data_IF_936820218706
#
_entry.id   IF_936820218706
#
_cell.length_a   1.000
_cell.length_b   1.000
_cell.length_c   1.000
_cell.angle_alpha   90.00
_cell.angle_beta   90.00
_cell.angle_gamma   90.00
#
_symmetry.space_group_name_H-M   'P 1'
#
loop_
_entity.id
_entity.type
_entity.pdbx_description
1 polymer ?
#
# COMPACT_ATOMS: atom_id res chain seq x y z
N UNK A 1 -12.98 -16.66 32.04
CA UNK A 1 -12.36 -17.30 31.40
C UNK A 1 -11.08 -17.58 30.48
N UNK A 2 -10.72 -16.36 29.74
CA UNK A 2 -8.93 -16.02 28.69
C UNK A 2 -8.20 -16.16 29.70
N UNK A 3 -8.35 -16.09 31.27
CA UNK A 3 -7.27 -16.25 31.81
C UNK A 3 -7.08 -17.36 32.70
N UNK A 4 -8.23 -18.07 32.98
CA UNK A 4 -8.47 -19.63 33.13
C UNK A 4 -7.84 -20.56 31.96
N UNK A 5 -7.42 -20.09 30.77
CA UNK A 5 -6.98 -20.63 29.49
C UNK A 5 -5.45 -20.39 29.45
N UNK A 6 -5.27 -19.38 29.65
CA UNK A 6 -3.63 -19.02 29.58
C UNK A 6 -2.91 -20.32 30.89
N UNK A 7 -3.60 -20.54 31.98
CA UNK A 7 -3.37 -21.15 33.10
C UNK A 7 -3.15 -22.21 33.04
N UNK A 8 -4.05 -22.85 32.57
CA UNK A 8 -4.18 -24.15 31.91
C UNK A 8 -3.54 -24.80 31.02
N UNK A 9 -3.25 -23.71 29.90
CA UNK A 9 -1.76 -24.26 29.55
C UNK A 9 -0.32 -24.17 29.81
N UNK A 10 0.13 -23.15 30.43
CA UNK A 10 0.78 -23.32 31.48
C UNK A 10 1.34 -24.47 32.19
N UNK A 11 0.03 -24.53 33.13
CA UNK A 11 0.44 -25.99 33.95
C UNK A 11 0.44 -27.52 33.33
N UNK A 12 0.04 -27.49 31.41
CA UNK A 12 -0.25 -28.72 30.88
C UNK A 12 1.38 -28.47 30.25
N UNK A 13 1.80 -27.73 29.61
CA UNK A 13 3.49 -27.40 29.75
C UNK A 13 4.44 -28.01 30.57
N UNK A 14 4.10 -27.65 31.53
CA UNK A 14 4.93 -28.14 32.89
C UNK A 14 4.95 -29.40 33.16
N UNK A 15 3.61 -30.31 32.82
CA UNK A 15 3.49 -31.80 32.91
C UNK A 15 4.29 -32.06 31.96
N UNK A 16 4.31 -31.75 30.86
CA UNK A 16 5.15 -32.40 29.87
C UNK A 16 6.63 -32.91 30.14
N UNK A 17 7.40 -34.24 30.50
CA UNK A 17 8.73 -34.66 30.59
C UNK A 17 9.54 -33.83 29.31
N UNK A 18 10.41 -33.44 29.88
CA UNK A 18 11.65 -32.79 29.03
C UNK A 18 11.81 -33.15 28.11
N UNK A 19 11.79 -33.92 27.40
CA UNK A 19 12.15 -34.14 25.93
C UNK A 19 10.91 -33.92 24.61
N UNK A 20 9.46 -34.06 25.49
CA UNK A 20 8.33 -33.65 24.34
C UNK A 20 8.64 -32.38 25.06
N UNK A 21 8.63 -31.22 25.64
CA UNK A 21 8.47 -29.81 25.76
C UNK A 21 9.81 -28.91 24.75
N UNK A 22 10.80 -29.84 24.77
CA UNK A 22 11.69 -29.67 23.79
C UNK A 22 11.52 -29.64 22.28
N UNK A 23 10.74 -30.95 21.88
CA UNK A 23 10.14 -30.95 20.80
C UNK A 23 8.75 -29.81 20.37
N UNK A 24 8.42 -29.35 21.11
CA UNK A 24 7.41 -28.73 20.90
C UNK A 24 7.49 -26.99 20.78
N UNK A 25 9.02 -26.86 21.91
CA UNK A 25 9.43 -25.33 20.99
C UNK A 25 10.28 -25.28 19.89
N UNK A 26 10.96 -26.81 19.47
CA UNK A 26 11.47 -27.02 18.31
C UNK A 26 10.44 -27.07 17.33
N UNK A 27 9.44 -27.08 17.08
CA UNK A 27 8.42 -27.22 15.71
C UNK A 27 8.18 -25.73 15.31
N UNK A 28 8.03 -24.97 16.47
CA UNK A 28 7.55 -23.59 16.33
C UNK A 28 9.18 -22.18 15.78
N UNK A 29 10.28 -23.29 16.37
CA UNK A 29 11.54 -22.75 16.10
C UNK A 29 12.05 -23.15 14.65
N UNK A 30 11.18 -24.67 14.39
CA UNK A 30 12.26 -24.87 13.13
C UNK A 30 11.52 -24.31 11.83
N UNK A 31 10.54 -23.86 11.61
CA UNK A 31 10.13 -22.96 10.57
C UNK A 31 11.16 -21.98 9.79
N UNK A 32 12.30 -21.27 11.05
CA UNK A 32 13.16 -20.65 10.53
C UNK A 32 14.47 -21.49 11.03
N UNK A 33 15.45 -21.65 9.39
CA UNK A 33 17.01 -21.83 9.83
C UNK A 33 17.71 -20.42 11.30
N UNK A 34 18.32 -21.12 11.85
CA UNK A 34 18.90 -19.95 13.26
C UNK A 34 19.24 -18.86 12.51
N UNK A 35 20.32 -19.16 11.48
CA UNK A 35 20.57 -17.65 10.65
C UNK A 35 19.62 -16.77 10.10
N UNK A 36 18.56 -17.28 9.69
CA UNK A 36 16.99 -16.27 9.25
C UNK A 36 16.31 -15.86 10.28
N UNK A 37 16.45 -16.37 11.54
CA UNK A 37 16.04 -15.30 12.72
C UNK A 37 16.76 -14.48 13.23
N UNK A 38 18.26 -14.38 13.29
CA UNK A 38 19.05 -13.00 13.19
C UNK A 38 18.54 -12.33 12.37
N UNK A 39 18.64 -12.24 11.40
CA UNK A 39 18.41 -11.19 10.30
C UNK A 39 16.85 -10.86 9.96
N UNK A 40 16.14 -11.64 10.80
CA UNK A 40 14.56 -11.08 10.69
C UNK A 40 14.42 -9.81 11.88
N UNK A 41 15.09 -10.74 13.04
CA UNK A 41 15.67 -9.50 14.07
C UNK A 41 16.07 -8.04 13.70
N UNK A 42 16.95 -8.52 13.04
CA UNK A 42 18.09 -6.86 12.37
C UNK A 42 17.11 -6.54 11.47
N UNK A 43 16.47 -7.02 10.58
CA UNK A 43 15.47 -5.86 9.86
C UNK A 43 14.44 -5.11 10.60
N UNK A 44 13.40 -6.01 11.62
CA UNK A 44 13.04 -5.38 12.83
C UNK A 44 13.20 -4.54 13.50
N UNK A 45 14.63 -4.70 14.09
CA UNK A 45 15.58 -3.93 15.02
C UNK A 45 15.89 -2.21 14.12
N UNK A 46 16.07 -2.70 12.70
CA UNK A 46 16.33 -1.01 11.65
C UNK A 46 15.26 -0.79 11.43
N UNK A 47 13.76 -1.32 11.58
CA UNK A 47 12.85 -0.77 11.04
C UNK A 47 12.17 0.42 12.31
N UNK A 48 12.24 -0.28 12.81
CA UNK A 48 12.11 0.80 14.68
C UNK A 48 12.47 1.72 14.60
N UNK A 49 13.87 1.25 14.96
CA UNK A 49 14.91 2.60 14.72
C UNK A 49 14.66 3.66 13.56
N UNK A 50 14.17 3.67 12.41
CA UNK A 50 13.95 4.37 11.37
C UNK A 50 12.34 5.25 11.57
N UNK A 51 11.57 3.99 12.38
CA UNK A 51 9.90 4.78 12.76
C UNK A 51 10.40 5.80 14.32
N UNK A 52 11.28 5.37 14.57
CA UNK A 52 11.40 6.37 16.35
C UNK A 52 12.16 7.52 15.74
N UNK A 53 12.57 7.46 14.63
CA UNK A 53 13.56 8.30 13.98
C UNK A 53 12.92 9.70 13.04
N UNK A 54 11.86 8.93 12.89
CA UNK A 54 10.97 9.84 11.58
C UNK A 54 9.56 10.67 12.23
N UNK A 55 9.21 10.16 13.43
CA UNK A 55 7.91 10.56 14.33
C UNK A 55 8.40 10.59 15.49
N UNK A 56 8.29 11.68 16.41
CA UNK A 56 8.07 11.93 17.64
C UNK A 56 7.19 11.34 18.53
N UNK A 57 7.63 10.77 19.27
CA UNK A 57 6.84 10.33 20.92
C UNK A 57 7.16 11.35 21.62
N UNK A 58 5.57 11.99 21.91
CA UNK A 58 5.70 13.53 22.55
C UNK A 58 5.74 12.72 24.33
N UNK A 59 6.65 12.91 25.04
CA UNK A 59 6.40 12.75 26.59
C UNK A 59 4.63 12.52 27.32
N UNK A 60 4.21 13.73 26.71
CA UNK A 60 2.78 14.14 27.11
C UNK A 60 1.83 14.08 25.79
N UNK A 61 0.62 13.48 26.07
CA UNK A 61 -0.35 13.59 24.51
C UNK A 61 -0.13 15.33 24.30
N UNK A 62 0.11 15.57 23.11
CA UNK A 62 0.17 16.34 22.58
C UNK A 62 -1.05 17.38 22.28
N UNK A 63 -1.21 18.66 22.01
CA UNK A 63 -1.73 19.63 22.08
C UNK A 63 -2.62 19.86 20.66
N UNK A 64 -0.98 19.65 19.68
CA UNK A 64 -1.04 19.59 17.98
C UNK A 64 -0.62 18.31 17.58
N UNK A 65 -1.32 18.36 16.67
CA UNK A 65 -0.52 17.37 15.63
C UNK A 65 0.34 17.23 15.16
N UNK A 66 0.98 18.73 15.11
CA UNK A 66 2.36 19.00 14.49
C UNK A 66 2.59 18.71 15.42
N UNK A 67 3.12 18.40 16.53
CA UNK A 67 4.06 18.23 17.93
C UNK A 67 4.51 16.98 17.44
N UNK A 68 4.13 15.67 16.89
CA UNK A 68 4.50 14.59 16.24
C UNK A 68 5.68 14.38 15.27
N UNK A 69 5.72 16.27 14.46
CA UNK A 69 6.97 15.88 13.29
C UNK A 69 8.16 16.27 13.69
N UNK A 70 9.02 15.32 13.38
CA UNK A 70 10.65 15.85 13.81
C UNK A 70 10.95 17.00 12.85
N UNK A 71 11.88 18.01 13.51
CA UNK A 71 12.16 19.24 13.04
C UNK A 71 13.61 18.94 11.93
N UNK A 72 13.13 19.56 10.52
CA UNK A 72 14.16 19.12 9.28
C UNK A 72 13.64 17.97 8.61
N UNK A 73 12.62 17.12 9.09
CA UNK A 73 12.26 16.32 8.06
C UNK A 73 11.22 16.27 7.68
N UNK A 74 11.00 15.81 6.12
CA UNK A 74 10.00 16.11 5.11
C UNK A 74 8.92 14.93 4.81
N UNK A 75 7.67 15.20 4.74
CA UNK A 75 6.60 14.22 5.10
C UNK A 75 5.57 14.01 3.53
N UNK A 76 5.46 13.19 2.97
CA UNK A 76 4.45 13.00 2.02
C UNK A 76 3.34 12.43 2.15
N UNK A 77 2.50 12.63 2.08
CA UNK A 77 0.97 12.36 2.05
C UNK A 77 0.22 12.15 0.98
N UNK A 78 -0.72 10.99 1.06
CA UNK A 78 -1.27 10.98 -0.07
C UNK A 78 -2.58 10.34 0.22
N UNK A 79 -3.91 11.37 -0.49
CA UNK A 79 -5.50 11.23 -0.08
C UNK A 79 -5.30 10.01 -1.37
N UNK A 80 -6.45 9.19 -1.10
CA UNK A 80 -6.93 7.99 -2.03
C UNK A 80 -8.71 8.04 -2.60
N UNK A 81 -8.40 7.83 -3.43
CA UNK A 81 -9.85 6.93 -3.86
C UNK A 81 -10.08 5.78 -4.32
N UNK A 82 -11.48 5.06 -4.63
CA UNK A 82 -11.62 3.75 -5.09
C UNK A 82 -10.99 2.47 -4.13
N UNK A 83 -10.83 1.11 -4.98
CA UNK A 83 -10.41 0.09 -4.45
C UNK A 83 -9.30 -0.04 -3.30
N UNK A 84 -9.54 -1.48 -2.96
CA UNK A 84 -7.87 -1.33 -2.79
C UNK A 84 -6.88 -1.26 -3.48
N UNK A 85 -6.81 -1.90 -4.99
CA UNK A 85 -5.73 -1.47 -6.16
C UNK A 85 -5.61 -0.48 -6.09
N UNK A 86 -6.80 0.69 -6.53
CA UNK A 86 -6.35 1.78 -6.15
C UNK A 86 -5.79 2.53 -5.36
N UNK A 87 -6.25 2.00 -3.92
CA UNK A 87 -5.31 2.36 -2.81
C UNK A 87 -4.21 2.16 -2.74
N UNK A 88 -3.57 0.96 -3.50
CA UNK A 88 -2.03 0.57 -3.20
C UNK A 88 -1.46 1.24 -4.12
N UNK A 89 -2.22 1.50 -5.23
CA UNK A 89 -1.10 2.28 -6.22
C UNK A 89 -0.86 3.57 -5.82
N UNK A 90 -1.74 3.96 -5.40
CA UNK A 90 -1.16 5.50 -4.63
C UNK A 90 -0.30 5.55 -3.57
N UNK A 91 -0.47 4.72 -2.85
CA UNK A 91 0.87 3.74 -1.48
C UNK A 91 2.22 4.01 -2.60
N UNK A 92 2.24 2.88 -3.33
CA UNK A 92 3.21 2.56 -4.34
C UNK A 92 4.01 3.78 -4.95
N UNK A 93 2.70 5.08 -5.54
CA UNK A 93 3.99 5.87 -5.81
C UNK A 93 3.54 7.10 -4.76
N UNK A 94 3.28 7.48 -3.86
CA UNK A 94 3.33 7.95 -2.62
C UNK A 94 4.93 7.82 -2.34
N UNK A 95 5.37 5.92 -2.00
CA UNK A 95 6.17 5.61 -1.88
C UNK A 95 7.33 5.85 -2.59
N UNK A 96 6.82 6.06 -3.57
CA UNK A 96 8.28 6.09 -4.88
C UNK A 96 8.80 8.00 -4.71
N UNK A 97 7.52 8.79 -4.91
CA UNK A 97 7.98 10.07 -4.87
C UNK A 97 8.42 10.57 -3.51
N UNK A 98 8.23 10.19 -2.54
CA UNK A 98 8.75 10.70 -0.85
C UNK A 98 10.08 10.10 -1.32
N UNK A 99 10.20 8.74 -1.67
CA UNK A 99 12.00 8.59 -2.27
C UNK A 99 12.87 9.70 -2.80
N UNK A 100 12.22 9.91 -4.21
CA UNK A 100 12.59 10.70 -4.77
C UNK A 100 12.35 12.01 -4.44
N UNK A 101 12.03 12.46 -3.14
CA UNK A 101 12.23 13.52 -2.36
C UNK A 101 12.83 14.08 -1.10
N UNK A 102 13.39 12.93 -0.87
CA UNK A 102 14.12 12.52 0.20
C UNK A 102 13.20 12.76 1.79
N UNK A 103 11.57 12.46 0.99
CA UNK A 103 10.50 12.61 2.12
C UNK A 103 10.50 11.09 3.24
N UNK A 104 9.94 11.20 4.20
CA UNK A 104 8.57 10.25 4.67
C UNK A 104 7.41 9.80 4.28
N UNK A 105 7.31 8.55 3.77
CA UNK A 105 5.32 8.85 3.41
C UNK A 105 5.29 8.32 4.31
N UNK A 106 3.89 9.54 4.62
CA UNK A 106 2.98 9.24 5.55
C UNK A 106 1.71 8.46 5.11
N UNK A 107 1.71 7.10 5.39
CA UNK A 107 0.71 6.03 4.65
C UNK A 107 -0.74 5.68 5.59
N UNK A 108 -1.53 6.23 5.23
CA UNK A 108 -3.11 5.84 5.50
C UNK A 108 -3.31 3.99 5.71
N UNK A 109 -4.15 4.13 6.79
CA UNK A 109 -4.85 2.56 6.33
C UNK A 109 -5.65 2.27 4.92
N UNK A 110 -5.90 1.55 4.35
CA UNK A 110 -6.58 1.05 3.66
C UNK A 110 -7.84 0.82 4.15
N UNK A 111 -8.79 1.13 3.47
CA UNK A 111 -10.06 1.57 3.36
C UNK A 111 -11.06 0.96 2.96
N UNK A 112 -11.67 -0.78 3.26
CA UNK A 112 -12.64 -1.63 2.94
C UNK A 112 -13.77 -1.04 2.17
N UNK A 113 -14.17 -0.50 0.97
CA UNK A 113 -15.20 0.83 1.05
C UNK A 113 -16.24 -0.10 0.27
N UNK A 114 -16.23 -1.04 0.28
CA UNK A 114 -17.18 -2.04 -0.51
C UNK A 114 -17.71 -3.22 0.54
N UNK A 115 -16.93 -3.14 1.89
CA UNK A 115 -17.89 -3.62 2.64
C UNK A 115 -18.70 -2.78 3.81
N UNK A 116 -19.52 -3.58 4.06
CA UNK A 116 -20.23 -2.95 5.58
C UNK A 116 -19.46 -2.35 6.20
N UNK A 117 -19.67 -0.71 6.92
CA UNK A 117 -19.42 -0.60 8.28
C UNK A 117 -17.14 -0.04 7.54
N UNK A 118 -17.11 0.01 6.20
CA UNK A 118 -16.05 0.63 5.71
C UNK A 118 -14.72 0.02 6.74
N UNK A 119 -14.21 -0.94 7.02
CA UNK A 119 -13.26 -1.34 7.95
C UNK A 119 -11.50 -1.01 7.39
N UNK A 120 -10.86 -1.14 7.84
CA UNK A 120 -9.70 -0.27 7.91
C UNK A 120 -8.35 -1.38 8.77
N UNK A 121 -7.59 -1.20 7.49
CA UNK A 121 -6.42 -2.34 8.20
C UNK A 121 -5.08 -1.27 6.79
N UNK A 122 -4.25 -1.49 8.45
CA UNK A 122 -2.95 -0.61 8.00
C UNK A 122 -2.06 -1.69 7.05
N UNK A 123 -1.20 -0.83 6.64
CA UNK A 123 -0.26 -1.21 5.68
C UNK A 123 0.25 -2.41 5.92
N UNK A 124 1.24 -2.24 7.37
CA UNK A 124 1.80 -3.61 8.04
C UNK A 124 1.04 -4.37 8.58
N UNK A 125 -0.37 -4.25 8.33
CA UNK A 125 -0.89 -5.55 8.87
C UNK A 125 -1.23 -6.88 7.36
N UNK A 126 -0.67 -5.84 5.95
CA UNK A 126 -0.71 -6.70 5.08
C UNK A 126 0.72 -7.21 4.41
N UNK A 127 1.75 -6.08 4.86
CA UNK A 127 2.88 -6.20 4.17
C UNK A 127 3.93 -6.17 5.16
N UNK A 128 4.97 -6.36 4.83
CA UNK A 128 6.20 -7.02 5.53
C UNK A 128 7.08 -5.73 5.20
N UNK A 129 6.33 -4.33 6.54
CA UNK A 129 7.36 -3.13 6.35
C UNK A 129 8.67 -3.37 6.53
N UNK A 130 9.19 -4.01 7.17
CA UNK A 130 10.65 -4.20 8.12
C UNK A 130 11.50 -4.61 6.63
N UNK A 131 10.78 -6.07 6.36
CA UNK A 131 11.59 -6.19 4.91
C UNK A 131 11.60 -5.24 3.63
N UNK A 132 10.91 -4.28 3.44
CA UNK A 132 10.31 -3.77 2.53
C UNK A 132 11.31 -2.39 2.77
N UNK A 133 11.79 -2.02 3.81
CA UNK A 133 12.59 -0.64 4.16
C UNK A 133 14.18 -1.45 3.89
N UNK A 134 14.56 -2.75 4.32
CA UNK A 134 15.91 -3.03 4.08
C UNK A 134 16.04 -3.57 3.06
N UNK A 135 15.29 -3.14 1.91
CA UNK A 135 15.33 -3.78 0.68
C UNK A 135 15.68 -2.18 -0.74
N UNK A 136 14.51 -1.25 0.46
CA UNK A 136 14.32 0.27 -0.52
C UNK A 136 15.12 0.96 -0.10
N UNK A 137 15.68 1.35 1.45
CA UNK A 137 15.48 2.16 1.96
C UNK A 137 14.52 3.40 1.91
N UNK A 138 13.57 3.19 1.54
CA UNK A 138 12.28 4.08 1.51
C UNK A 138 12.06 4.63 3.01
N UNK A 139 11.50 5.43 3.61
CA UNK A 139 11.04 5.92 5.09
C UNK A 139 9.91 5.98 4.74
N UNK A 140 9.22 4.54 5.30
CA UNK A 140 7.28 4.86 5.40
C UNK A 140 6.80 4.73 6.52
N UNK A 141 6.33 5.79 7.19
CA UNK A 141 5.43 5.47 8.45
C UNK A 141 3.85 5.39 8.28
N UNK A 142 3.15 4.26 8.90
CA UNK A 142 2.29 3.93 8.83
C UNK A 142 1.41 4.87 9.98
N UNK A 143 0.59 5.71 9.36
CA UNK A 143 -0.45 6.37 10.25
C UNK A 143 -1.50 6.10 11.26
N UNK A 144 -1.63 4.72 11.09
CA UNK A 144 -2.21 3.97 12.38
C UNK A 144 -1.55 3.94 13.68
N UNK A 145 -0.22 3.92 13.28
CA UNK A 145 1.05 4.16 14.55
C UNK A 145 0.64 5.52 15.51
N UNK A 146 0.12 6.53 14.93
CA UNK A 146 -0.20 7.51 15.81
C UNK A 146 -1.59 6.94 16.44
N UNK A 147 -1.57 6.59 17.70
CA UNK A 147 -2.38 5.97 18.22
C UNK A 147 -3.86 6.96 18.00
N UNK A 148 -4.77 5.89 17.85
CA UNK A 148 -6.40 6.22 17.97
C UNK A 148 -6.50 6.58 19.41
N UNK A 149 -6.11 6.02 20.32
CA UNK A 149 -6.20 6.08 22.10
C UNK A 149 -5.56 7.09 21.98
N UNK A 150 -4.67 7.49 21.77
CA UNK A 150 -4.35 8.92 21.69
C UNK A 150 -4.96 10.17 21.25
N UNK A 151 -5.91 9.83 20.42
CA UNK A 151 -6.73 10.85 19.52
C UNK A 151 -7.97 10.86 19.81
N UNK A 152 -8.51 9.56 20.51
CA UNK A 152 -10.09 9.47 21.15
C UNK A 152 -10.29 10.24 22.29
N UNK A 153 -9.65 10.10 23.12
CA UNK A 153 -9.81 10.84 24.50
C UNK A 153 -9.49 12.18 24.62
N UNK A 154 -9.18 13.07 23.51
CA UNK A 154 -9.13 14.45 23.16
C UNK A 154 -9.93 15.03 21.71
N UNK A 155 -11.24 15.49 22.37
CA UNK A 155 -11.59 16.75 21.40
C UNK A 155 -11.06 17.65 21.70
N UNK A 156 -9.73 17.86 21.63
CA UNK A 156 -8.78 19.55 22.25
C UNK A 156 -7.40 19.10 21.30
N UNK A 157 -7.29 17.97 20.50
CA UNK A 157 -5.78 17.88 19.65
C UNK A 157 -6.49 18.72 18.70
N UNK A 158 -5.67 19.39 18.51
CA UNK A 158 -5.58 20.42 16.58
C UNK A 158 -5.29 19.95 15.55
N UNK A 159 -6.17 19.84 14.81
CA UNK A 159 -5.82 18.85 13.47
C UNK A 159 -4.75 19.56 12.41
N UNK A 160 -4.10 18.72 12.28
CA UNK A 160 -3.18 18.98 11.11
C UNK A 160 -3.79 19.48 9.47
N UNK A 161 -4.15 20.77 9.51
CA UNK A 161 -4.28 21.42 8.57
C UNK A 161 -3.49 21.91 7.05
N UNK A 162 -3.54 21.02 6.40
CA UNK A 162 -3.04 20.87 5.54
C UNK A 162 -3.09 21.20 3.75
N UNK A 163 -2.36 21.90 2.90
CA UNK A 163 -2.99 22.26 1.52
C UNK A 163 -2.36 20.93 0.98
N UNK A 164 -3.75 20.51 0.00
CA UNK A 164 -3.49 18.87 -1.08
C UNK A 164 -3.48 19.58 -2.28
N UNK A 165 -2.47 18.87 -3.17
CA UNK A 165 -2.27 19.62 -4.40
C UNK A 165 -3.39 18.62 -5.25
N UNK A 166 -4.21 18.86 -5.99
CA UNK A 166 -5.65 17.99 -6.67
C UNK A 166 -4.66 17.97 -8.30
N UNK A 167 -3.81 17.09 -8.64
CA UNK A 167 -3.57 16.87 -9.34
C UNK A 167 -4.67 16.03 -10.90
N UNK A 168 -5.48 15.15 -9.83
CA UNK A 168 -6.62 14.34 -10.12
C UNK A 168 -7.37 15.12 -10.57
N UNK A 169 -7.92 16.36 -10.44
CA UNK A 169 -8.59 17.30 -10.54
C UNK A 169 -8.24 18.25 -11.55
N UNK A 170 -7.08 18.76 -11.58
CA UNK A 170 -6.41 19.05 -12.92
C UNK A 170 -6.44 18.11 -14.58
N UNK A 171 -6.29 16.53 -14.14
CA UNK A 171 -6.56 16.10 -15.04
C UNK A 171 -7.96 15.77 -15.85
N UNK A 172 -8.70 15.78 -14.48
CA UNK A 172 -10.25 15.32 -14.62
C UNK A 172 -11.44 16.38 -14.38
N UNK A 173 -10.77 17.69 -15.01
CA UNK A 173 -12.13 19.12 -14.58
C UNK A 173 -13.76 18.41 -14.57
N UNK A 174 -13.89 18.21 -15.37
CA UNK A 174 -15.56 17.63 -15.40
C UNK A 174 -16.14 16.99 -14.66
N UNK A 175 -14.95 15.73 -13.65
CA UNK A 175 -15.11 15.02 -12.82
C UNK A 175 -15.95 15.29 -11.21
N UNK A 176 -17.21 15.33 -11.05
CA UNK A 176 -17.63 15.54 -9.44
C UNK A 176 -17.63 14.66 -8.68
N UNK A 177 -16.76 13.74 -8.67
CA UNK A 177 -16.70 13.50 -7.53
C UNK A 177 -14.79 13.08 -6.94
N UNK A 178 -14.32 14.70 -7.98
CA UNK A 178 -13.12 14.92 -7.31
C UNK A 178 -12.69 16.26 -6.72
N UNK A 179 -12.13 16.74 -5.66
CA UNK A 179 -10.82 15.80 -5.30
C UNK A 179 -11.28 14.56 -4.23
N UNK A 180 -10.88 13.54 -4.22
CA UNK A 180 -11.18 12.63 -3.15
C UNK A 180 -11.62 13.02 -1.84
N UNK A 181 -12.96 12.70 -1.49
CA UNK A 181 -13.37 13.08 -0.02
C UNK A 181 -12.14 12.57 1.56
N UNK A 182 -11.54 13.45 1.94
CA UNK A 182 -10.44 13.30 3.27
C UNK A 182 -11.18 12.75 4.08
N UNK A 183 -12.10 11.82 4.26
CA UNK A 183 -12.52 11.72 5.67
C UNK A 183 -11.99 10.93 5.94
N UNK A 184 -11.04 9.76 5.25
CA UNK A 184 -9.94 8.94 5.61
C UNK A 184 -8.73 9.85 6.45
N UNK A 185 -8.53 10.24 6.05
CA UNK A 185 -7.19 11.67 6.30
C UNK A 185 -7.87 12.41 8.10
N UNK A 186 -8.79 12.23 7.77
CA UNK A 186 -9.33 13.07 8.91
C UNK A 186 -9.65 12.19 9.94
N UNK A 187 -9.67 10.52 9.90
CA UNK A 187 -9.66 9.90 10.97
C UNK A 187 -7.99 9.77 11.89
N UNK A 188 -7.24 10.38 11.35
CA UNK A 188 -5.76 10.65 11.47
C UNK A 188 -5.41 11.57 12.36
N UNK A 189 -6.77 12.81 11.91
CA UNK A 189 -6.59 14.35 12.54
C UNK A 189 -6.09 15.06 11.46
N UNK A 190 -5.69 14.61 10.41
CA UNK A 190 -5.38 15.72 9.18
C UNK A 190 -6.51 16.07 8.48
N UNK A 191 -6.49 16.92 8.35
CA UNK A 191 -7.67 18.05 7.10
C UNK A 191 -7.17 18.30 5.97
N UNK A 192 -7.46 18.30 5.58
CA UNK A 192 -7.12 18.58 3.34
C UNK A 192 -7.96 19.89 3.49
N UNK A 193 -7.15 20.76 2.60
CA UNK A 193 -7.54 22.18 2.10
C UNK A 193 -6.82 22.15 0.58
N UNK A 194 -7.87 21.59 -0.22
CA UNK A 194 -7.59 21.45 -1.50
C UNK A 194 -6.93 22.53 -2.38
N UNK A 195 -5.93 22.59 -3.10
CA UNK A 195 -5.42 23.92 -3.90
C UNK A 195 -4.97 23.04 -5.46
N UNK A 196 -5.40 23.80 -6.39
CA UNK A 196 -4.46 23.69 -7.84
C UNK A 196 -3.38 23.52 -7.88
N UNK A 197 -2.09 22.67 -8.67
CA UNK A 197 -0.91 22.94 -8.75
C UNK A 197 -0.74 24.44 -9.95
N UNK A 198 0.32 24.98 -10.03
CA UNK A 198 0.74 26.16 -10.86
C UNK A 198 0.79 25.31 -11.89
N UNK A 199 0.07 25.84 -12.89
CA UNK A 199 -0.36 25.96 -14.26
C UNK A 199 0.22 25.76 -15.27
N UNK A 200 1.28 26.80 -15.08
CA UNK A 200 2.41 27.44 -15.55
C UNK A 200 3.75 26.26 -15.14
N UNK A 201 3.75 25.47 -13.99
CA UNK A 201 4.46 24.16 -13.41
C UNK A 201 4.42 23.01 -14.26
N UNK A 202 3.09 22.88 -14.79
CA UNK A 202 2.83 21.55 -15.47
C UNK A 202 3.12 21.76 -16.88
N UNK A 203 3.71 20.67 -17.40
CA UNK A 203 3.90 20.73 -18.66
C UNK A 203 2.99 20.27 -19.37
N UNK A 204 2.21 19.11 -18.95
CA UNK A 204 0.91 18.87 -19.22
C UNK A 204 -0.30 19.54 -19.52
N UNK A 205 -0.81 19.49 -20.47
CA UNK A 205 -1.90 20.59 -20.61
C UNK A 205 -3.27 20.10 -19.60
N UNK A 206 -4.32 21.05 -19.09
CA UNK A 206 -5.43 20.61 -18.47
C UNK A 206 -6.14 19.22 -19.36
N UNK A 207 -7.03 18.80 -18.06
CA UNK A 207 -7.60 17.73 -19.05
C UNK A 207 -6.98 15.96 -19.39
N UNK A 208 -5.67 16.45 -19.48
CA UNK A 208 -4.49 15.23 -19.93
C UNK A 208 -3.66 14.44 -18.77
N UNK A 209 -3.61 13.67 -18.49
CA UNK A 209 -2.70 12.60 -17.14
C UNK A 209 -1.71 13.57 -16.82
N UNK A 210 -1.19 14.36 -16.13
CA UNK A 210 -0.15 14.78 -16.00
C UNK A 210 1.00 13.34 -15.55
N UNK A 211 2.07 14.07 -15.96
CA UNK A 211 3.37 13.34 -15.56
C UNK A 211 3.95 13.32 -14.58
N UNK A 212 4.31 12.06 -13.90
CA UNK A 212 4.69 11.95 -12.29
C UNK A 212 6.12 12.94 -12.24
N UNK A 213 6.92 13.04 -13.42
CA UNK A 213 8.36 13.96 -13.08
C UNK A 213 7.72 15.41 -12.50
N UNK A 214 6.57 15.81 -13.31
CA UNK A 214 6.19 17.29 -13.33
C UNK A 214 5.64 17.23 -11.66
N UNK A 215 4.98 16.41 -11.25
CA UNK A 215 4.57 16.15 -9.88
C UNK A 215 5.78 16.19 -9.41
N UNK A 216 6.91 15.13 -9.21
CA UNK A 216 8.01 15.89 -8.33
C UNK A 216 8.80 17.01 -8.80
N UNK A 217 8.89 17.75 -9.52
CA UNK A 217 9.35 19.16 -9.98
C UNK A 217 8.79 19.80 -9.36
N UNK A 218 7.49 19.69 -8.95
CA UNK A 218 6.55 20.78 -8.52
C UNK A 218 6.40 20.79 -6.59
N UNK A 219 6.24 19.65 -6.57
CA UNK A 219 7.02 19.14 -4.80
C UNK A 219 8.17 19.50 -4.64
N UNK A 220 9.31 19.64 -5.42
CA UNK A 220 10.57 20.28 -4.90
C UNK A 220 10.79 21.34 -4.66
N UNK A 221 9.63 22.08 -5.58
CA UNK A 221 9.51 23.59 -5.66
C UNK A 221 8.82 24.36 -4.48
N UNK A 222 9.27 24.43 -2.78
CA UNK A 222 8.10 25.32 -2.03
C UNK A 222 8.14 26.49 -2.07
N UNK A 223 8.97 26.99 -2.62
CA UNK A 223 9.11 28.70 -3.05
C UNK A 223 8.06 29.02 -3.81
N UNK A 224 7.71 28.35 -5.12
CA UNK A 224 7.18 28.55 -5.97
C UNK A 224 5.76 27.74 -5.74
N UNK A 225 5.72 26.95 -5.17
CA UNK A 225 4.04 26.33 -4.52
C UNK A 225 3.67 27.37 -3.04
N UNK A 226 4.23 28.11 -2.58
CA UNK A 226 3.75 29.19 -1.54
C UNK A 226 3.71 30.85 -2.36
N UNK A 227 4.65 30.88 -3.18
CA UNK A 227 4.44 32.24 -3.76
C UNK A 227 2.85 32.17 -4.90
N UNK A 228 2.84 30.67 -5.67
CA UNK A 228 1.52 29.91 -6.38
C UNK A 228 0.40 30.31 -5.10
N UNK A 229 0.60 29.80 -3.89
CA UNK A 229 -0.64 30.00 -3.24
C UNK A 229 -1.25 31.24 -2.87
N UNK A 230 -0.12 32.50 -2.54
CA UNK A 230 -0.30 33.70 -2.22
C UNK A 230 -0.65 34.83 -3.48
N UNK A 231 -0.36 34.00 -4.10
CA UNK A 231 -0.57 35.13 -6.03
C UNK A 231 -2.24 34.81 -5.87
N UNK A 232 -2.94 33.39 -5.68
CA UNK A 232 -4.54 32.95 -5.95
C UNK A 232 -5.23 33.14 -4.90
N UNK A 233 -4.52 33.95 -3.53
CA UNK A 233 -5.11 34.79 -2.41
C UNK A 233 -5.86 35.89 -3.25
N UNK A 234 -4.64 36.56 -3.55
CA UNK A 234 -5.23 38.00 -3.78
C UNK A 234 -5.50 38.03 -5.29
N UNK A 235 -5.68 37.06 -6.13
CA UNK A 235 -6.35 36.99 -7.35
C UNK A 235 -8.08 37.01 -7.75
N UNK A 236 -8.11 35.65 -6.60
CA UNK A 236 -9.39 34.94 -6.90
C UNK A 236 -10.48 34.62 -8.08
N UNK A 237 -9.54 33.57 -8.67
CA UNK A 237 -10.31 33.38 -9.95
C UNK A 237 -10.54 31.60 -9.71
N UNK A 238 -11.37 31.34 -10.39
CA UNK A 238 -12.60 31.99 -11.62
C UNK A 238 -13.72 31.98 -11.11
N UNK A 239 -14.50 32.66 -11.47
CA UNK A 239 -16.22 32.95 -11.18
C UNK A 239 -17.29 31.93 -11.94
N UNK A 240 -16.56 30.66 -12.42
CA UNK A 240 -17.59 29.60 -12.80
C UNK A 240 -18.05 28.62 -11.99
N UNK A 241 -19.10 28.64 -11.31
CA UNK A 241 -20.03 28.36 -10.08
C UNK A 241 -20.40 27.26 -10.60
N UNK A 242 -20.68 26.75 -11.91
CA UNK A 242 -21.04 25.55 -12.10
C UNK A 242 -20.65 24.18 -12.51
N UNK A 243 -19.21 23.97 -11.68
CA UNK A 243 -18.52 22.94 -11.96
C UNK A 243 -18.15 22.61 -10.17
N UNK A 244 -19.30 22.26 -9.03
CA UNK A 244 -18.40 22.47 -8.25
C UNK A 244 -17.36 21.61 -7.83
N UNK A 245 -15.96 21.99 -7.28
CA UNK A 245 -15.07 20.89 -7.06
C UNK A 245 -13.68 21.03 -7.45
N UNK A 246 -12.58 21.08 -7.33
CA UNK A 246 -12.68 21.32 -5.63
C UNK A 246 -13.01 22.82 -5.84
N UNK A 247 -13.84 23.75 -4.92
CA UNK A 247 -13.18 23.52 -3.50
C UNK A 247 -11.96 24.86 -3.61
N UNK A 248 -11.44 25.50 -4.88
CA UNK A 248 -10.33 26.34 -4.49
C UNK A 248 -11.12 27.48 -4.11
N UNK A 249 -10.59 27.51 -2.25
CA UNK A 249 -11.27 28.77 -1.98
C UNK A 249 -9.43 29.43 -0.98
N UNK A 250 -9.66 30.31 -1.66
CA UNK A 250 -8.22 31.05 -1.97
C UNK A 250 -8.29 31.72 -0.66
N UNK A 251 -9.59 32.32 0.34
CA UNK A 251 -9.56 32.89 1.34
C UNK A 251 -9.26 31.84 2.92
N UNK A 252 -9.80 30.20 2.74
CA UNK A 252 -9.60 29.42 3.54
C UNK A 252 -8.46 28.05 3.22
N UNK A 253 -7.97 28.11 2.42
CA UNK A 253 -6.58 27.45 2.16
C UNK A 253 -5.28 28.24 3.45
N UNK A 254 -4.67 27.45 4.09
CA UNK A 254 -3.61 28.11 5.27
C UNK A 254 -2.52 28.76 4.65
N UNK A 255 -1.87 29.21 5.13
CA UNK A 255 -0.62 29.65 4.21
C UNK A 255 0.81 28.31 4.32
N UNK A 256 1.01 28.37 2.94
CA UNK A 256 1.98 27.23 3.29
C UNK A 256 3.15 28.14 3.62
N UNK A 257 3.17 27.63 5.14
CA UNK A 257 4.62 28.46 5.72
C UNK A 257 5.81 27.39 4.78
N UNK A 258 7.05 27.80 5.18
CA UNK A 258 7.87 27.20 3.99
C UNK A 258 8.72 26.28 5.45
N UNK A 259 8.25 26.29 6.75
CA UNK A 259 8.16 25.81 7.74
C UNK A 259 7.18 24.33 7.70
N UNK A 260 6.03 24.45 6.98
CA UNK A 260 5.46 22.94 7.27
C UNK A 260 5.99 21.96 6.68
N UNK A 261 6.50 21.20 7.24
CA UNK A 261 7.42 19.73 6.57
C UNK A 261 6.30 19.05 5.80
N UNK A 262 4.89 19.37 5.70
CA UNK A 262 3.91 17.70 5.02
C UNK A 262 3.70 18.04 3.89
N UNK A 263 4.08 17.81 2.99
CA UNK A 263 3.44 17.85 1.29
C UNK A 263 1.90 16.88 1.65
N UNK A 264 1.20 17.33 0.95
CA UNK A 264 -0.38 16.25 0.56
C UNK A 264 -0.51 16.20 -1.26
N UNK A 265 -0.40 15.35 -1.91
CA UNK A 265 -0.85 15.13 -3.42
C UNK A 265 -2.20 13.84 -3.63
N UNK A 266 -2.60 14.46 -3.83
CA UNK A 266 -4.12 14.03 -4.25
C UNK A 266 -4.01 12.54 -5.49
N UNK A 267 -4.41 11.64 -4.98
CA UNK A 267 -4.66 10.57 -5.94
C UNK A 267 -4.06 10.08 -6.95
N UNK A 268 -2.34 9.91 -6.87
CA UNK A 268 -1.42 9.77 -7.34
C UNK A 268 -1.17 8.59 -8.24
N UNK A 269 -2.51 7.80 -8.58
CA UNK A 269 -3.06 6.32 -9.50
C UNK A 269 -2.98 7.18 -10.55
N UNK A 270 -3.30 8.33 -11.10
CA UNK A 270 -4.14 8.98 -12.59
C UNK A 270 -2.66 9.89 -12.86
N UNK A 271 -1.64 9.67 -12.46
CA UNK A 271 -0.38 10.74 -12.80
C UNK A 271 0.02 9.20 -14.03
N UNK A 272 0.12 10.23 -15.28
CA UNK A 272 1.19 9.49 -15.98
C UNK A 272 2.34 9.38 -15.95
N UNK A 273 2.58 7.94 -15.63
CA UNK A 273 3.61 7.29 -15.56
C UNK A 273 4.29 5.98 -15.86
N UNK A 274 5.53 6.04 -16.27
CA UNK A 274 6.19 4.34 -16.92
C UNK A 274 5.84 3.62 -15.58
N UNK A 275 4.82 2.69 -15.50
CA UNK A 275 4.26 1.52 -14.77
C UNK A 275 5.69 0.84 -14.46
N UNK A 276 6.26 0.91 -14.48
CA UNK A 276 8.27 0.24 -14.81
C UNK A 276 8.81 0.68 -13.56
N UNK A 277 8.91 2.21 -13.80
CA UNK A 277 9.98 2.57 -12.74
C UNK A 277 9.35 2.11 -10.88
N UNK A 278 8.19 2.92 -10.97
CA UNK A 278 7.75 2.78 -9.78
C UNK A 278 7.58 0.96 -9.00
N UNK A 279 7.10 -0.19 -10.13
CA UNK A 279 7.20 -1.14 -9.81
C UNK A 279 8.40 -1.73 -9.40
N UNK A 280 9.47 -1.88 -10.45
CA UNK A 280 10.73 -2.12 -9.97
C UNK A 280 11.37 -1.82 -8.88
N UNK A 281 11.40 -0.49 -8.48
CA UNK A 281 12.23 0.39 -7.17
C UNK A 281 11.46 0.17 -6.24
N UNK A 282 10.31 -0.08 -6.57
CA UNK A 282 8.75 0.02 -4.75
C UNK A 282 8.24 -1.41 -5.15
N UNK A 283 7.32 -1.31 -6.29
CA UNK A 283 6.22 -2.35 -5.92
C UNK A 283 6.52 -3.63 -5.71
N UNK A 284 8.03 -4.24 -6.42
CA UNK A 284 8.15 -5.35 -6.19
C UNK A 284 8.80 -6.41 -4.78
N UNK A 285 9.31 -5.10 -4.30
CA UNK A 285 9.96 -5.18 -2.75
C UNK A 285 8.74 -5.41 -1.66
N UNK A 286 7.64 -4.93 -2.23
CA UNK A 286 6.43 -5.00 -0.96
C UNK A 286 5.68 -6.13 -0.98
N UNK A 287 6.08 -7.18 -0.05
CA UNK A 287 5.77 -8.54 0.11
C UNK A 287 4.85 -8.98 1.33
N UNK A 288 3.85 -9.67 1.16
CA UNK A 288 2.78 -9.69 2.41
C UNK A 288 3.45 -10.06 3.72
N UNK A 289 3.07 -9.79 4.56
CA UNK A 289 3.42 -10.53 5.77
C UNK A 289 2.82 -12.14 6.01
N UNK A 290 3.78 -12.80 7.08
CA UNK A 290 3.59 -14.26 7.06
C UNK A 290 2.28 -15.04 7.04
N UNK A 291 1.04 -14.04 8.04
CA UNK A 291 0.23 -14.48 7.92
C UNK A 291 -0.97 -14.32 7.00
N UNK A 292 -0.73 -13.62 6.26
CA UNK A 292 -1.41 -13.23 5.06
C UNK A 292 -0.58 -14.39 4.05
N UNK A 293 0.34 -14.64 3.97
CA UNK A 293 0.61 -15.91 3.18
C UNK A 293 0.55 -16.92 3.58
N UNK A 294 0.34 -17.56 5.43
CA UNK A 294 -0.29 -18.31 5.52
C UNK A 294 -1.25 -18.25 5.59
N UNK A 295 -2.69 -17.87 5.62
CA UNK A 295 -3.82 -17.66 5.12
C UNK A 295 -3.99 -18.37 3.55
N UNK A 296 -3.45 -17.71 2.65
CA UNK A 296 -3.47 -17.88 1.26
C UNK A 296 -3.07 -19.38 1.06
N UNK A 297 -2.31 -20.01 1.88
CA UNK A 297 -1.87 -21.70 1.40
C UNK A 297 -2.59 -22.06 1.94
N UNK A 298 -3.01 -22.00 3.32
CA UNK A 298 -3.99 -22.39 4.30
C UNK A 298 -5.49 -22.90 3.19
N UNK A 299 -6.00 -21.90 2.63
CA UNK A 299 -7.06 -21.78 1.50
C UNK A 299 -6.69 -22.58 0.16
N UNK A 300 -5.32 -22.70 0.13
CA UNK A 300 -5.39 -23.75 -1.21
C UNK A 300 -5.40 -25.13 -0.98
N UNK A 301 -4.57 -25.04 0.48
CA UNK A 301 -4.33 -26.57 0.57
C UNK A 301 -6.02 -27.34 0.99
N UNK A 302 -7.06 -26.28 1.62
CA UNK A 302 -8.17 -27.13 1.80
C UNK A 302 -8.67 -27.13 0.21
N UNK A 303 -8.52 -25.87 -0.89
CA UNK A 303 -9.24 -26.18 -1.81
C UNK A 303 -9.00 -27.66 -2.61
N UNK A 304 -7.40 -27.84 -2.58
CA UNK A 304 -6.59 -28.76 -3.23
C UNK A 304 -6.93 -30.03 -2.32
N UNK A 305 -7.71 -30.08 -1.52
CA UNK A 305 -7.53 -31.33 -0.29
C UNK A 305 -6.03 -31.84 -0.06
N UNK A 306 -5.12 -30.80 0.32
CA UNK A 306 -3.45 -31.46 0.20
C UNK A 306 -3.24 -31.19 1.25
N UNK A 307 -2.96 -32.81 2.15
CA UNK A 307 -2.92 -33.05 3.29
C UNK A 307 -1.35 -32.00 4.05
N UNK A 308 -1.38 -32.43 5.49
CA UNK A 308 -0.54 -31.57 6.27
C UNK A 308 1.24 -31.85 5.96
N UNK A 309 1.78 -31.12 5.73
CA UNK A 309 3.53 -31.11 5.80
C UNK A 309 3.41 -31.81 3.89
N UNK A 310 3.04 -31.75 2.65
CA UNK A 310 2.74 -31.63 1.64
C UNK A 310 2.97 -30.54 0.81
N UNK A 311 3.59 -30.29 0.13
CA UNK A 311 3.55 -28.76 -1.06
C UNK A 311 2.16 -29.07 -1.44
N UNK A 312 1.76 -27.65 -1.77
CA UNK A 312 0.80 -27.12 -2.80
C UNK A 312 1.00 -27.26 -4.17
N UNK A 313 0.17 -28.22 -4.85
CA UNK A 313 0.67 -28.72 -6.20
C UNK A 313 0.52 -27.15 -7.55
N UNK A 314 1.37 -26.88 -8.31
CA UNK A 314 1.24 -26.10 -9.33
C UNK A 314 0.00 -25.95 -9.69
N UNK A 315 -0.42 -24.76 -10.26
CA UNK A 315 -2.14 -23.87 -10.39
C UNK A 315 -1.99 -23.41 -11.48
N UNK A 316 -3.17 -22.62 -12.00
CA UNK A 316 -3.29 -21.61 -12.88
C UNK A 316 -4.34 -20.78 -11.90
N UNK A 317 -3.82 -19.57 -11.17
CA UNK A 317 -5.11 -18.82 -11.10
C UNK A 317 -5.29 -18.25 -12.34
N UNK A 318 -6.43 -17.34 -11.64
CA UNK A 318 -7.41 -16.61 -13.02
C UNK A 318 -8.50 -15.59 -11.53
N UNK A 319 -8.25 -14.36 -11.87
CA UNK A 319 -8.97 -13.10 -11.86
C UNK A 319 -9.69 -12.83 -12.48
N UNK A 320 -11.04 -12.80 -11.89
CA UNK A 320 -12.43 -12.29 -13.13
C UNK A 320 -13.15 -11.03 -11.93
N UNK A 321 -12.50 -9.69 -12.61
CA UNK A 321 -13.48 -8.84 -12.79
C UNK A 321 -14.88 -8.68 -13.20
N UNK A 322 -15.84 -8.34 -12.64
CA UNK A 322 -17.18 -8.68 -13.22
C UNK A 322 -18.17 -7.47 -13.05
N UNK A 323 -18.72 -7.15 -12.59
CA UNK A 323 -20.37 -6.75 -12.59
C UNK A 323 -19.94 -5.08 -12.61
N UNK A 324 -18.97 -4.77 -11.73
CA UNK A 324 -18.94 -2.82 -11.78
C UNK A 324 -18.75 -2.41 -13.54
N UNK A 325 -17.74 -3.71 -13.55
CA UNK A 325 -16.63 -3.35 -14.75
C UNK A 325 -17.56 -3.48 -16.36
N UNK A 326 -18.75 -4.28 -15.83
CA UNK A 326 -19.43 -4.42 -17.55
C UNK A 326 -20.38 -3.72 -17.89
N UNK A 327 -20.51 -2.68 -16.78
CA UNK A 327 -20.98 -1.10 -17.29
C UNK A 327 -20.21 -0.65 -18.11
N UNK A 328 -19.22 -0.55 -17.49
CA UNK A 328 -17.50 0.56 -18.29
C UNK A 328 -17.22 0.15 -19.22
N UNK A 329 -16.96 -1.06 -19.69
CA UNK A 329 -16.27 -2.13 -20.60
C UNK A 329 -16.76 -3.50 -21.22
N UNK A 330 -17.96 -3.79 -20.74
CA UNK A 330 -19.02 -4.72 -21.61
C UNK A 330 -18.64 -6.10 -20.75
N UNK A 331 -19.50 -7.59 -21.50
CA UNK A 331 -19.29 -8.43 -20.79
C UNK A 331 -18.15 -9.43 -21.90
N UNK A 332 -16.81 -10.09 -20.71
CA UNK A 332 -16.23 -10.50 -21.19
C UNK A 332 -16.59 -12.18 -20.99
N UNK A 333 -16.87 -12.72 -22.37
CA UNK A 333 -17.66 -14.36 -22.84
C UNK A 333 -16.61 -14.99 -21.62
N UNK A 334 -17.01 -16.40 -21.32
CA UNK A 334 -16.43 -17.22 -20.42
C UNK A 334 -15.72 -17.79 -21.00
N UNK A 335 -16.16 -18.11 -22.30
CA UNK A 335 -15.26 -19.09 -23.14
C UNK A 335 -13.94 -18.44 -23.99
N UNK A 336 -13.64 -17.02 -23.26
CA UNK A 336 -12.66 -16.53 -23.14
C UNK A 336 -11.99 -16.57 -22.59
N UNK A 337 -11.89 -16.85 -21.17
CA UNK A 337 -11.14 -17.37 -19.98
C UNK A 337 -11.01 -19.03 -20.38
N UNK A 338 -11.62 -19.61 -20.79
CA UNK A 338 -11.32 -21.17 -21.03
C UNK A 338 -10.59 -20.88 -22.17
N UNK A 339 -10.42 -20.33 -23.16
CA UNK A 339 -9.37 -20.36 -24.00
C UNK A 339 -7.67 -19.54 -23.38
N UNK A 340 -7.99 -18.90 -22.56
CA UNK A 340 -6.72 -18.13 -22.16
C UNK A 340 -6.12 -19.55 -21.48
N UNK A 341 -6.90 -20.21 -20.45
CA UNK A 341 -6.26 -21.12 -19.53
C UNK A 341 -5.44 -22.39 -21.08
N UNK A 342 -6.41 -22.36 -21.60
CA UNK A 342 -5.80 -23.43 -22.53
C UNK A 342 -4.27 -23.08 -23.40
N UNK A 343 -4.63 -21.89 -23.70
CA UNK A 343 -3.41 -21.02 -24.26
C UNK A 343 -1.71 -20.58 -23.51
N UNK A 344 -2.67 -20.69 -21.82
CA UNK A 344 -1.42 -21.06 -20.94
C UNK A 344 -1.31 -22.20 -20.58
N UNK A 345 -1.65 -22.72 -20.48
CA UNK A 345 -1.24 -24.40 -20.75
C UNK A 345 -0.61 -24.69 -21.40
N UNK A 346 -0.34 -24.19 -22.85
CA UNK A 346 0.44 -24.65 -23.77
C UNK A 346 1.87 -23.99 -24.06
N UNK A 347 1.86 -23.11 -23.28
CA UNK A 347 2.78 -22.41 -22.94
C UNK A 347 3.46 -22.69 -22.01
N UNK A 348 2.77 -23.30 -20.98
CA UNK A 348 3.85 -24.10 -19.44
C UNK A 348 4.67 -25.04 -20.24
N UNK A 349 3.64 -26.02 -20.99
CA UNK A 349 4.01 -27.06 -21.74
C UNK A 349 5.15 -26.89 -22.41
N UNK A 350 5.46 -25.99 -23.46
CA UNK A 350 6.68 -25.87 -24.34
C UNK A 350 7.60 -25.19 -23.33
N UNK A 351 7.35 -24.51 -22.22
CA UNK A 351 8.56 -23.83 -21.41
C UNK A 351 9.42 -25.33 -20.64
N UNK A 352 8.36 -26.01 -20.03
CA UNK A 352 8.88 -26.97 -19.26
C UNK A 352 10.15 -27.82 -20.32
N UNK A 353 9.41 -28.24 -21.60
CA UNK A 353 10.00 -29.08 -22.29
C UNK A 353 11.58 -28.12 -22.86
N UNK A 354 11.63 -27.00 -23.03
CA UNK A 354 12.96 -26.52 -23.43
C UNK A 354 13.49 -26.51 -22.02
N UNK A 355 13.33 -26.50 -20.81
CA UNK A 355 13.86 -26.60 -19.53
C UNK A 355 14.05 -28.03 -19.35
N UNK A 356 13.28 -29.39 -19.66
CA UNK A 356 14.48 -30.39 -19.52
C UNK A 356 15.16 -30.91 -20.87
N UNK A 357 14.75 -30.39 -22.07
CA UNK A 357 16.13 -30.53 -23.00
C UNK A 357 17.22 -29.48 -23.06
N UNK A 358 17.12 -28.62 -21.99
CA UNK A 358 18.40 -27.95 -21.27
C UNK A 358 19.26 -28.50 -20.25
N UNK A 359 18.24 -29.24 -19.23
CA UNK A 359 18.88 -29.68 -18.20
C UNK A 359 19.39 -31.35 -18.64
N UNK A 360 18.77 -32.20 -19.69
CA UNK A 360 19.42 -33.21 -20.77
C UNK A 360 21.01 -33.27 -20.74
N UNK A 361 21.09 -31.86 -21.80
CA UNK A 361 22.34 -31.17 -21.93
C UNK A 361 23.70 -31.10 -21.19
N UNK A 362 23.32 -30.96 -19.72
CA UNK A 362 24.01 -30.16 -18.89
C UNK A 362 24.55 -31.58 -17.48
N UNK A 363 23.20 -32.17 -17.45
CA UNK A 363 23.62 -33.87 -16.94
C UNK A 363 23.06 -34.89 -16.49
N UNK A 364 22.88 -35.65 -15.78
CA UNK A 364 22.13 -36.80 -15.66
C UNK A 364 20.63 -36.71 -15.38
N UNK A 365 19.66 -37.70 -15.75
CA UNK A 365 17.96 -37.27 -15.71
C UNK A 365 17.65 -37.29 -14.10
N UNK A 366 17.23 -36.30 -13.66
CA UNK A 366 16.04 -36.33 -12.86
C UNK A 366 14.90 -36.17 -13.48
N UNK A 367 14.15 -37.36 -13.11
CA UNK A 367 13.39 -37.03 -13.55
C UNK A 367 12.01 -36.72 -12.36
N UNK A 368 12.30 -34.85 -12.38
CA UNK A 368 11.34 -33.99 -12.18
C UNK A 368 10.08 -34.54 -12.69
N UNK A 369 9.02 -35.14 -11.60
CA UNK A 369 7.59 -35.64 -11.83
C UNK A 369 6.98 -34.28 -11.31
N UNK A 370 7.06 -33.10 -12.75
CA UNK A 370 6.35 -32.25 -12.90
C UNK A 370 5.31 -33.09 -13.48
N UNK A 371 3.87 -32.51 -13.20
CA UNK A 371 3.10 -33.01 -13.33
C UNK A 371 2.37 -31.78 -15.03
N UNK A 372 1.96 -32.80 -15.58
CA UNK A 372 1.78 -32.20 -17.05
C UNK A 372 0.98 -31.18 -16.81
N UNK A 373 0.88 -29.54 -17.57
CA UNK A 373 0.08 -28.61 -17.14
C UNK A 373 -1.27 -28.78 -17.56
N UNK A 374 -1.35 -29.60 -18.75
CA UNK A 374 -3.15 -30.26 -19.06
C UNK A 374 -3.55 -30.17 -17.63
N UNK A 375 -3.28 -31.28 -16.57
CA UNK A 375 -3.48 -31.65 -15.21
C UNK A 375 -3.65 -29.99 -13.99
N UNK A 376 -2.91 -29.21 -14.37
CA UNK A 376 -2.59 -27.78 -13.35
C UNK A 376 -4.34 -27.58 -12.62
N UNK A 377 -4.79 -27.74 -11.78
CA UNK A 377 -6.13 -27.12 -11.17
C UNK A 377 -5.86 -25.55 -11.66
N UNK A 378 -7.58 -25.32 -11.87
CA UNK A 378 -7.54 -24.16 -12.32
C UNK A 378 -7.85 -23.35 -11.36
N UNK A 379 -7.80 -22.15 -10.55
CA UNK A 379 -8.85 -21.59 -9.29
C UNK A 379 -8.96 -20.26 -10.01
N UNK A 380 -10.27 -19.71 -9.83
CA UNK A 380 -10.99 -18.69 -10.18
C UNK A 380 -11.40 -17.99 -8.84
N UNK A 381 -11.08 -16.78 -8.83
CA UNK A 381 -11.24 -15.68 -7.88
C UNK A 381 -11.91 -14.25 -8.50
N UNK A 382 -13.08 -14.06 -8.22
CA UNK A 382 -13.95 -13.07 -7.93
C UNK A 382 -14.09 -11.70 -7.23
N UNK A 383 -13.88 -10.50 -7.46
CA UNK A 383 -14.13 -9.44 -6.94
C UNK A 383 -15.46 -9.11 -5.95
N UNK A 384 -16.17 -10.09 -5.87
CA UNK A 384 -17.68 -9.85 -5.79
C UNK A 384 -17.82 -11.35 -4.88
#
# INVERSE_FOLDING_TARGET
LALAAATLILVLLASLHEPTRQRVISTAASLWPVGKVDERARMDARYKEMLAGVVMDPHRPPDRWSEYLVPGEQYLVTNFFGGQTNQLFHKLYALYAARELGAVALLPSFVAIHFPGHTHRSIDAMYDMPRFYNLTGVRAFPLHRISRDGIQKTTTLEPLRLPCWTFTAYTKPDATWLPPPAASLNEYGIQLDYSWPDTEAVSTPSGQPVVLDDVLAFLSNRTRQASWIEQNRFRRLPHNRQHTSPAFDPANIPPLTLDNPVQCVDALFYVRSGWSRMWEQIGQHLHFVGTVQQAAEDYLRILFEVPEGQDVPPYISVHIRGTDFRTVHGSIPSTSFVNKVAEVRQLLAKRLADVESNMTRASAPRKTLLTAPENYPVVFTTDE
#
